data_IF_794734160220
#
_entry.id   IF_794734160220
#
_cell.length_a   1.000
_cell.length_b   1.000
_cell.length_c   1.000
_cell.angle_alpha   90.00
_cell.angle_beta   90.00
_cell.angle_gamma   90.00
#
_symmetry.space_group_name_H-M   'P 1'
#
loop_
_entity.id
_entity.type
_entity.pdbx_description
1 polymer ?
#
# COMPACT_ATOMS: atom_id res chain seq x y z
N UNK A 1 40.27 19.91 58.39
CA UNK A 1 41.13 20.79 57.85
C UNK A 1 41.87 20.43 56.74
N UNK A 2 41.76 20.24 55.84
CA UNK A 2 42.97 20.97 55.05
C UNK A 2 42.45 21.28 53.49
N UNK A 3 42.56 22.72 52.89
CA UNK A 3 42.16 23.14 51.99
C UNK A 3 43.34 22.30 50.82
N UNK A 4 42.96 22.38 49.28
CA UNK A 4 43.71 22.46 48.40
C UNK A 4 43.12 22.70 47.00
N UNK A 5 43.10 23.99 46.42
CA UNK A 5 42.75 23.99 44.94
C UNK A 5 43.87 25.23 44.35
N UNK A 6 44.26 25.59 43.16
CA UNK A 6 43.77 24.94 41.97
C UNK A 6 45.10 23.92 41.24
N UNK A 7 45.25 23.91 40.14
CA UNK A 7 44.65 24.56 38.90
C UNK A 7 44.84 23.83 37.26
N UNK A 8 44.38 24.32 36.19
CA UNK A 8 44.67 24.75 34.51
C UNK A 8 44.40 23.49 33.64
N UNK A 9 43.27 24.12 32.59
CA UNK A 9 42.92 23.48 32.08
C UNK A 9 44.02 22.63 30.84
N UNK A 10 43.27 21.55 29.80
CA UNK A 10 43.69 21.71 28.93
C UNK A 10 43.00 21.13 27.71
N UNK A 11 42.70 21.35 26.51
CA UNK A 11 41.00 20.88 25.75
C UNK A 11 41.20 19.70 24.60
N UNK A 12 40.40 19.02 24.69
CA UNK A 12 40.41 18.46 23.29
C UNK A 12 39.14 18.21 23.21
N UNK A 13 37.85 18.56 22.56
CA UNK A 13 38.44 18.61 20.91
C UNK A 13 38.19 16.84 20.10
N UNK A 14 36.60 16.77 19.97
CA UNK A 14 36.41 15.85 18.64
C UNK A 14 36.92 14.74 18.74
N UNK A 15 35.95 14.03 19.11
CA UNK A 15 35.93 12.58 18.43
C UNK A 15 34.06 12.34 18.30
N UNK A 16 33.42 12.95 17.79
CA UNK A 16 32.27 12.85 16.67
C UNK A 16 31.99 11.38 16.21
N UNK A 17 31.72 10.25 16.76
CA UNK A 17 31.50 8.88 15.84
C UNK A 17 29.89 8.53 16.14
N UNK A 18 29.05 9.12 15.69
CA UNK A 18 28.20 8.50 14.72
C UNK A 18 28.71 8.40 13.69
N UNK A 19 28.57 7.21 12.61
CA UNK A 19 27.02 6.96 12.07
C UNK A 19 26.45 5.54 11.85
N UNK A 20 25.61 5.17 12.54
CA UNK A 20 24.91 3.85 12.39
C UNK A 20 23.42 4.07 12.43
N UNK A 21 22.75 5.42 12.64
CA UNK A 21 21.26 6.07 12.17
C UNK A 21 20.62 5.43 11.16
N UNK A 22 20.29 4.09 11.23
CA UNK A 22 19.44 3.28 10.55
C UNK A 22 18.10 4.14 10.56
N UNK A 23 18.13 3.89 9.24
CA UNK A 23 16.15 5.04 8.79
C UNK A 23 15.37 4.11 9.40
N UNK A 24 15.12 4.86 10.45
CA UNK A 24 13.80 4.09 11.14
C UNK A 24 12.76 4.15 10.23
N UNK A 25 12.58 3.44 9.64
CA UNK A 25 11.43 3.51 8.27
C UNK A 25 9.54 3.72 9.38
N UNK A 26 9.99 4.91 9.69
CA UNK A 26 8.56 5.32 10.65
C UNK A 26 7.26 5.03 9.66
N UNK A 27 6.38 4.37 10.31
CA UNK A 27 5.34 3.52 9.83
C UNK A 27 4.26 4.15 8.89
N UNK A 28 4.42 5.74 9.50
CA UNK A 28 4.12 6.88 9.01
C UNK A 28 4.55 7.02 7.39
N UNK A 29 5.70 7.34 7.32
CA UNK A 29 6.24 6.89 5.66
C UNK A 29 5.69 5.91 4.96
N UNK A 30 5.54 4.55 5.22
CA UNK A 30 5.58 3.52 4.47
C UNK A 30 3.74 3.69 4.26
N UNK A 31 3.01 4.43 5.30
CA UNK A 31 1.62 4.69 4.97
C UNK A 31 1.26 5.81 4.11
N UNK A 32 2.12 6.78 3.91
CA UNK A 32 1.99 7.74 3.16
C UNK A 32 2.05 7.36 1.96
N UNK A 33 3.42 6.54 1.71
CA UNK A 33 3.91 5.80 -0.24
C UNK A 33 2.33 4.49 -0.08
N UNK A 34 1.81 4.11 0.78
CA UNK A 34 0.57 3.23 -0.02
C UNK A 34 -0.37 4.11 -0.56
N UNK A 35 -0.58 5.37 0.06
CA UNK A 35 -1.65 6.65 0.11
C UNK A 35 -1.25 6.91 -1.38
N UNK A 36 -0.20 7.50 -1.63
CA UNK A 36 0.58 8.02 -2.89
C UNK A 36 0.31 6.64 -3.38
N UNK A 37 0.40 5.77 -3.63
CA UNK A 37 -0.18 4.97 -4.39
C UNK A 37 -1.35 4.15 -5.29
N UNK A 38 -2.44 4.10 -3.58
CA UNK A 38 -3.81 4.51 -3.76
C UNK A 38 -4.63 5.35 -4.92
N UNK A 39 -4.30 6.79 -4.75
CA UNK A 39 -4.45 7.74 -5.36
C UNK A 39 -3.25 7.99 -6.33
N UNK A 40 -2.73 7.30 -6.75
CA UNK A 40 -2.00 7.52 -8.22
C UNK A 40 -2.84 5.97 -9.17
N UNK A 41 -3.47 5.64 -8.78
CA UNK A 41 -4.22 4.16 -9.46
C UNK A 41 -5.45 4.95 -9.51
N UNK A 42 -6.01 5.44 -8.26
CA UNK A 42 -7.35 5.99 -8.94
C UNK A 42 -7.16 7.33 -10.32
N UNK A 43 -6.30 8.12 -9.76
CA UNK A 43 -6.13 9.04 -11.00
C UNK A 43 -5.63 8.89 -12.14
N UNK A 44 -4.98 7.75 -12.41
CA UNK A 44 -4.36 6.72 -13.52
C UNK A 44 -5.96 6.35 -14.28
N UNK A 45 -6.82 5.76 -13.38
CA UNK A 45 -7.94 4.83 -14.05
C UNK A 45 -9.04 5.75 -14.13
N UNK A 46 -9.22 7.36 -13.62
CA UNK A 46 -10.24 7.88 -13.55
C UNK A 46 -10.16 8.92 -15.41
N UNK A 47 -8.84 8.96 -15.22
CA UNK A 47 -7.89 9.99 -16.15
C UNK A 47 -7.00 9.17 -16.83
N UNK A 48 -7.26 8.01 -17.77
CA UNK A 48 -6.74 7.08 -18.54
C UNK A 48 -5.79 7.76 -20.00
N UNK A 49 -5.88 9.02 -19.98
CA UNK A 49 -5.75 10.23 -21.36
C UNK A 49 -6.42 9.98 -22.48
N UNK A 50 -5.47 9.56 -23.71
CA UNK A 50 -5.87 9.42 -24.97
C UNK A 50 -5.95 8.25 -25.26
N UNK A 51 -6.62 7.70 -25.97
CA UNK A 51 -6.82 6.04 -25.97
C UNK A 51 -5.25 5.41 -27.24
N UNK A 52 -4.92 6.20 -27.91
CA UNK A 52 -3.38 5.90 -27.98
C UNK A 52 -2.18 5.61 -27.28
N UNK A 53 -2.41 5.93 -26.19
CA UNK A 53 -1.67 5.55 -25.06
C UNK A 53 -2.03 4.74 -23.84
N UNK A 54 -3.38 4.04 -24.67
CA UNK A 54 -4.10 2.77 -22.82
C UNK A 54 -3.34 1.67 -23.02
N UNK A 55 -2.73 0.70 -23.84
CA UNK A 55 -1.34 0.01 -23.69
C UNK A 55 -0.23 -0.10 -22.54
N UNK A 56 -0.11 1.53 -22.61
CA UNK A 56 1.15 2.07 -21.61
C UNK A 56 0.52 2.64 -20.42
N UNK A 57 -1.10 3.11 -20.65
CA UNK A 57 -1.53 3.54 -19.39
C UNK A 57 -1.79 2.07 -18.39
N UNK A 58 -2.26 1.17 -19.12
CA UNK A 58 -3.20 0.34 -18.43
C UNK A 58 -1.76 -0.46 -17.79
N UNK A 59 -0.43 -1.09 -18.83
CA UNK A 59 0.75 -1.21 -17.79
C UNK A 59 1.60 -0.66 -16.88
N UNK A 60 1.25 0.87 -16.72
CA UNK A 60 1.24 1.58 -15.83
C UNK A 60 0.25 1.26 -14.63
N UNK A 61 -0.83 1.13 -14.58
CA UNK A 61 -1.92 0.72 -14.07
C UNK A 61 -1.48 -0.48 -12.96
N UNK A 62 -1.33 -1.43 -14.07
CA UNK A 62 -0.77 -2.73 -13.72
C UNK A 62 0.50 -2.91 -12.55
N UNK A 63 1.70 -2.07 -13.12
CA UNK A 63 2.49 -1.82 -12.13
C UNK A 63 2.62 -1.26 -10.54
N UNK A 64 1.81 -0.07 -10.78
CA UNK A 64 1.41 0.41 -9.24
C UNK A 64 0.06 -0.68 -8.30
N UNK A 65 -0.49 -1.06 -8.92
CA UNK A 65 -1.30 -2.49 -8.45
C UNK A 65 -0.56 -3.17 -7.66
N UNK A 66 0.57 -3.67 -8.27
CA UNK A 66 1.55 -5.13 -8.31
C UNK A 66 2.35 -4.77 -7.42
N UNK A 67 2.95 -3.17 -7.16
CA UNK A 67 3.65 -2.17 -5.99
C UNK A 67 2.71 -2.57 -4.74
N UNK A 68 1.78 -2.02 -4.73
CA UNK A 68 0.78 -1.88 -3.30
C UNK A 68 0.35 -3.16 -3.57
N UNK A 69 0.10 -4.22 -4.02
CA UNK A 69 -0.29 -5.67 -3.87
C UNK A 69 1.18 -6.17 -2.83
N UNK A 70 2.44 -6.04 -3.34
CA UNK A 70 3.45 -6.43 -3.05
C UNK A 70 3.59 -5.79 -1.36
N UNK A 71 3.43 -4.55 -1.29
CA UNK A 71 3.41 -3.89 -0.43
C UNK A 71 2.62 -4.28 1.11
N UNK A 72 1.07 -4.21 0.12
CA UNK A 72 0.14 -4.67 1.55
C UNK A 72 0.44 -6.24 2.49
N UNK A 73 0.76 -6.81 1.13
CA UNK A 73 1.25 -8.80 1.63
C UNK A 73 2.80 -8.50 2.13
N UNK A 74 3.79 -7.77 2.34
CA UNK A 74 4.80 -8.15 2.60
C UNK A 74 5.02 -7.35 4.56
N UNK A 75 3.96 -6.85 4.30
CA UNK A 75 2.94 -6.41 5.76
C UNK A 75 3.53 -4.89 6.07
N UNK A 76 3.41 -3.97 5.16
CA UNK A 76 3.77 -2.65 5.02
C UNK A 76 2.34 -1.49 5.47
N UNK A 77 2.02 -0.86 6.28
CA UNK A 77 1.01 -0.16 6.65
C UNK A 77 -0.07 -0.29 5.52
N UNK A 78 -1.56 -0.34 5.91
CA UNK A 78 -2.20 -0.15 4.63
C UNK A 78 -2.23 1.26 4.80
N UNK A 79 -3.23 1.93 3.32
CA UNK A 79 -3.88 3.24 3.12
C UNK A 79 -4.58 3.48 4.20
N UNK A 80 -4.18 5.37 4.59
CA UNK A 80 -4.88 5.48 6.19
C UNK A 80 -6.04 5.61 5.79
N UNK A 81 -6.55 5.58 4.29
CA UNK A 81 -7.96 6.12 3.81
C UNK A 81 -9.29 4.19 4.34
N UNK A 82 -8.15 3.55 4.62
CA UNK A 82 -8.70 2.09 4.28
C UNK A 82 -9.31 1.20 5.93
N UNK A 83 -10.73 1.86 6.05
CA UNK A 83 -10.87 1.65 7.21
C UNK A 83 -10.84 -0.22 7.87
N UNK A 84 -10.19 -0.87 6.57
CA UNK A 84 -10.30 -2.29 6.63
C UNK A 84 -9.38 -2.76 7.74
N UNK A 85 -8.46 -1.97 8.06
CA UNK A 85 -7.33 -1.97 9.31
C UNK A 85 -8.06 -2.02 10.75
N UNK A 86 -9.23 -1.42 10.80
CA UNK A 86 -9.87 -1.58 11.84
C UNK A 86 -10.89 -2.75 11.97
N UNK A 87 -11.06 -3.60 11.16
CA UNK A 87 -11.76 -4.68 11.21
C UNK A 87 -11.44 -6.04 12.18
N UNK A 88 -11.63 -6.37 13.28
CA UNK A 88 -11.00 -7.46 14.27
C UNK A 88 -10.41 -8.85 13.20
N UNK A 89 -9.73 -9.20 13.85
CA UNK A 89 -8.96 -10.51 13.05
C UNK A 89 -10.28 -11.70 12.62
N UNK A 90 -9.55 -12.33 11.16
CA UNK A 90 -11.22 -13.05 10.87
C UNK A 90 -10.98 -13.74 11.39
N UNK A 91 -12.87 -13.58 11.73
CA UNK A 91 -13.62 -15.38 11.66
C UNK A 91 -13.03 -16.53 11.09
N UNK A 92 -13.56 -17.28 11.51
CA UNK A 92 -13.01 -18.80 10.76
C UNK A 92 -13.08 -18.64 9.34
N UNK A 93 -12.84 -19.40 8.34
CA UNK A 93 -13.30 -19.23 6.77
C UNK A 93 -15.00 -19.41 6.36
N UNK A 94 -15.63 -20.00 7.11
CA UNK A 94 -16.72 -20.38 7.63
C UNK A 94 -17.94 -19.30 7.85
N UNK A 95 -17.37 -18.56 8.18
CA UNK A 95 -17.84 -16.93 8.63
C UNK A 95 -17.03 -15.90 7.81
N UNK A 96 -16.65 -16.22 6.54
CA UNK A 96 -16.23 -14.85 6.06
C UNK A 96 -17.44 -14.51 5.07
N UNK A 97 -17.99 -13.51 5.37
CA UNK A 97 -19.61 -13.03 4.94
C UNK A 97 -19.27 -12.38 3.67
N UNK A 98 -20.49 -11.84 2.85
CA UNK A 98 -21.03 -11.74 1.73
C UNK A 98 -19.44 -10.56 1.39
N UNK A 99 -19.81 -9.58 2.23
CA UNK A 99 -18.21 -8.26 1.96
C UNK A 99 -16.72 -9.01 1.62
N UNK A 100 -16.85 -9.97 1.59
CA UNK A 100 -15.34 -10.32 1.78
C UNK A 100 -14.80 -11.18 0.37
N UNK A 101 -15.98 -11.88 0.45
CA UNK A 101 -16.28 -12.78 -0.98
C UNK A 101 -16.36 -11.53 -2.17
N UNK A 102 -17.35 -10.17 -1.70
CA UNK A 102 -17.24 -9.11 -2.97
C UNK A 102 -15.77 -8.14 -3.03
N UNK A 103 -15.26 -7.59 -1.66
CA UNK A 103 -13.93 -7.72 -1.72
C UNK A 103 -12.37 -8.31 -2.38
N UNK A 104 -12.73 -9.64 -1.84
CA UNK A 104 -12.14 -10.53 -3.21
C UNK A 104 -12.08 -10.68 -4.37
N UNK A 105 -13.50 -10.64 -4.77
CA UNK A 105 -13.75 -10.86 -6.46
C UNK A 105 -13.27 -9.68 -6.95
N UNK A 106 -13.64 -8.27 -6.07
CA UNK A 106 -13.32 -6.54 -7.04
C UNK A 106 -11.96 -7.25 -6.93
N UNK A 107 -10.94 -7.62 -6.07
CA UNK A 107 -9.73 -7.57 -6.20
C UNK A 107 -8.94 -8.25 -7.39
N UNK A 108 -9.88 -8.98 -7.68
CA UNK A 108 -9.26 -10.25 -8.74
C UNK A 108 -9.59 -9.79 -9.99
N UNK A 109 -10.79 -9.10 -9.91
CA UNK A 109 -11.44 -8.43 -11.46
C UNK A 109 -10.51 -7.05 -11.71
N UNK A 110 -9.90 -6.27 -10.63
CA UNK A 110 -9.00 -5.87 -11.21
C UNK A 110 -7.63 -6.10 -11.47
N UNK A 111 -6.98 -7.12 -10.94
CA UNK A 111 -6.17 -8.04 -11.04
C UNK A 111 -5.76 -8.74 -12.68
N UNK A 112 -7.27 -8.78 -13.06
CA UNK A 112 -7.34 -9.51 -14.05
C UNK A 112 -7.69 -8.53 -15.34
N UNK A 113 -8.20 -7.71 -15.07
CA UNK A 113 -8.47 -6.61 -16.11
C UNK A 113 -7.48 -5.65 -16.72
N UNK A 114 -6.48 -5.61 -15.27
CA UNK A 114 -5.24 -5.44 -15.46
C UNK A 114 -3.95 -5.70 -16.21
N UNK A 115 -4.19 -7.49 -16.28
CA UNK A 115 -3.14 -8.27 -16.91
C UNK A 115 -3.51 -8.29 -18.47
N UNK A 116 -5.12 -7.70 -18.63
CA UNK A 116 -5.33 -8.16 -20.03
C UNK A 116 -4.24 -7.56 -21.35
N UNK A 117 -4.26 -8.49 -21.89
CA UNK A 117 -3.28 -8.21 -22.97
C UNK A 117 -3.97 -7.98 -24.42
N UNK A 118 -3.94 -7.05 -25.08
CA UNK A 118 -4.38 -6.48 -26.77
C UNK A 118 -3.94 -5.31 -27.61
N UNK A 119 -4.42 -5.38 -28.42
CA UNK A 119 -4.69 -3.81 -28.82
C UNK A 119 -4.94 -2.82 -27.88
N UNK A 120 -5.14 -1.19 -28.98
CA UNK A 120 -6.17 0.19 -28.37
C UNK A 120 -6.83 -0.50 -27.22
N UNK A 121 -7.90 -0.80 -28.34
CA UNK A 121 -9.40 -0.83 -28.10
C UNK A 121 -9.62 -2.23 -26.77
N UNK A 122 -8.92 -2.97 -27.41
CA UNK A 122 -9.11 -3.84 -25.78
C UNK A 122 -8.49 -3.38 -24.45
N UNK A 123 -7.45 -2.94 -24.53
CA UNK A 123 -6.41 -2.33 -23.34
C UNK A 123 -7.54 -0.48 -23.05
N UNK A 124 -7.93 -0.02 -23.77
CA UNK A 124 -9.17 1.18 -23.27
C UNK A 124 -10.46 0.14 -22.50
N UNK A 125 -10.96 -0.76 -22.88
CA UNK A 125 -11.72 -1.63 -22.30
C UNK A 125 -11.39 -2.08 -20.92
N UNK A 126 -10.18 -2.81 -21.16
CA UNK A 126 -9.44 -2.88 -19.77
C UNK A 126 -9.00 -1.56 -19.09
N UNK A 127 -8.71 -0.90 -19.14
CA UNK A 127 -8.85 0.35 -18.09
C UNK A 127 -10.05 0.84 -17.56
N UNK A 128 -11.43 0.61 -18.24
CA UNK A 128 -12.86 0.91 -18.17
C UNK A 128 -13.35 -0.08 -16.98
N UNK A 129 -12.86 -1.33 -17.30
CA UNK A 129 -13.42 -2.38 -16.42
C UNK A 129 -12.47 -2.16 -14.92
N UNK A 130 -10.82 -2.23 -15.22
CA UNK A 130 -10.25 -2.18 -13.95
C UNK A 130 -10.66 -0.74 -13.31
N UNK A 131 -11.15 0.49 -13.60
CA UNK A 131 -11.52 1.67 -13.40
C UNK A 131 -12.81 1.62 -12.46
N UNK A 132 -13.44 0.56 -12.95
CA UNK A 132 -14.97 0.45 -12.16
C UNK A 132 -14.55 -0.68 -10.94
N UNK A 133 -13.62 -1.86 -10.91
CA UNK A 133 -13.59 -2.65 -10.09
C UNK A 133 -12.68 -1.79 -8.85
N UNK A 134 -11.96 -1.13 -9.43
CA UNK A 134 -10.85 -0.30 -8.28
C UNK A 134 -11.84 0.82 -7.86
N UNK A 135 -12.94 1.55 -7.92
CA UNK A 135 -13.48 2.35 -7.35
C UNK A 135 -14.38 1.45 -6.40
N UNK A 136 -15.06 -0.06 -6.72
CA UNK A 136 -15.47 -0.67 -5.79
C UNK A 136 -15.28 -1.03 -4.91
N UNK A 137 -13.60 -1.80 -4.99
CA UNK A 137 -12.43 -2.19 -3.91
C UNK A 137 -12.02 -1.35 -2.62
N UNK A 138 -12.05 0.48 -3.30
CA UNK A 138 -11.41 1.67 -2.83
C UNK A 138 -12.73 1.34 -1.94
N UNK A 139 -14.25 1.60 -2.25
CA UNK A 139 -15.07 1.91 -1.22
C UNK A 139 -15.27 0.99 -0.51
N UNK A 140 -15.25 -0.03 -0.81
CA UNK A 140 -15.86 -1.14 -0.04
C UNK A 140 -14.24 -1.34 1.05
N UNK A 141 -13.55 -0.90 1.01
CA UNK A 141 -12.25 -0.91 2.19
C UNK A 141 -11.76 0.47 2.61
N UNK A 142 -12.77 1.36 2.23
CA UNK A 142 -13.23 2.64 2.60
C UNK A 142 -14.35 2.54 4.03
N UNK A 143 -15.33 1.70 3.40
CA UNK A 143 -16.31 1.47 4.02
C UNK A 143 -16.20 0.23 5.45
N UNK A 144 -15.36 0.19 5.69
CA UNK A 144 -15.04 -1.24 6.72
C UNK A 144 -14.91 -2.28 6.05
N UNK A 145 -15.23 -2.74 5.00
CA UNK A 145 -15.04 -4.17 4.47
C UNK A 145 -14.19 -4.78 4.78
N UNK A 146 -13.88 -5.88 4.86
CA UNK A 146 -12.78 -7.13 5.29
C UNK A 146 -11.76 -6.59 4.18
N UNK A 147 -10.77 -7.23 4.25
CA UNK A 147 -9.63 -7.20 3.65
C UNK A 147 -9.94 -8.23 2.81
N UNK A 148 -9.76 -8.35 1.40
CA UNK A 148 -9.44 -9.54 0.23
C UNK A 148 -8.68 -10.66 0.67
N UNK A 149 -8.83 -11.99 0.11
CA UNK A 149 -8.13 -13.42 0.33
C UNK A 149 -6.38 -12.65 0.36
N UNK A 150 -5.73 -12.44 -0.50
CA UNK A 150 -4.49 -12.17 -1.00
C UNK A 150 -3.64 -11.31 0.23
N UNK A 151 -4.62 -10.23 0.75
CA UNK A 151 -4.64 -9.20 1.75
C UNK A 151 -4.78 -9.47 2.95
N UNK A 152 -5.27 -10.56 3.55
CA UNK A 152 -5.41 -11.34 4.98
C UNK A 152 -3.87 -11.99 5.12
N UNK A 153 -3.05 -11.26 5.85
CA UNK A 153 -1.89 -12.17 6.35
C UNK A 153 -2.29 -13.14 7.71
N UNK A 154 -2.07 -14.14 6.89
CA UNK A 154 -2.62 -15.55 7.40
C UNK A 154 -2.05 -15.18 9.18
N UNK A 155 -2.60 -15.48 10.77
CA UNK A 155 -2.10 -15.05 11.73
C UNK A 155 -1.09 -16.42 12.06
N UNK A 156 -0.09 -15.86 12.42
CA UNK A 156 1.22 -17.03 12.47
C UNK A 156 0.37 -17.20 14.26
N UNK A 157 0.51 -18.49 13.79
CA UNK A 157 -0.20 -18.78 15.36
C UNK A 157 1.24 -19.27 16.22
N UNK A 158 0.84 -18.36 17.60
CA UNK A 158 1.66 -18.94 18.64
C UNK A 158 1.14 -19.71 19.47
#
# INVERSE_FOLDING_TARGET
MNINVPDSSTTSVTAESSPASQPRTSPHSSATRSDELVAGIGRLLEHPGRPAHAVWTLARADRLFAELDRRIRSGEPLPSAWLASMVRPPVPPAARGIAYDYATHCYDSVSEALREVGGVVVAWRALAEAGRYWRRLNDALVERSPLPEPWLREPLGE
#
